data_IF_261642627089
#
_entry.id   IF_261642627089
#
_cell.length_a   1.000
_cell.length_b   1.000
_cell.length_c   1.000
_cell.angle_alpha   90.00
_cell.angle_beta   90.00
_cell.angle_gamma   90.00
#
_symmetry.space_group_name_H-M   'P 1'
#
loop_
_entity.id
_entity.type
_entity.pdbx_description
1 polymer ?
#
# COMPACT_ATOMS: atom_id res chain seq x y z
N UNK A 1 -72.39 -28.93 15.81
CA UNK A 1 -71.51 -28.89 16.46
C UNK A 1 -70.59 -29.52 15.54
N UNK A 2 -70.30 -29.12 14.45
CA UNK A 2 -68.96 -29.96 13.32
C UNK A 2 -67.63 -29.56 14.15
N UNK A 3 -66.95 -30.46 14.66
CA UNK A 3 -65.35 -29.65 15.38
C UNK A 3 -64.51 -29.98 13.77
N UNK A 4 -63.85 -28.35 13.70
CA UNK A 4 -62.68 -28.36 12.62
C UNK A 4 -62.08 -29.29 12.88
N UNK A 5 -60.87 -29.94 12.24
CA UNK A 5 -60.13 -30.79 12.19
C UNK A 5 -58.84 -29.90 12.03
N UNK A 6 -58.42 -29.93 13.51
CA UNK A 6 -57.16 -28.65 13.50
C UNK A 6 -55.74 -29.32 13.75
N UNK A 7 -55.79 -30.83 12.75
CA UNK A 7 -54.66 -31.91 12.36
C UNK A 7 -53.95 -31.24 10.89
N UNK A 8 -55.11 -31.40 10.52
CA UNK A 8 -54.71 -30.76 8.39
C UNK A 8 -54.01 -29.75 8.51
N UNK A 9 -53.95 -28.88 9.23
CA UNK A 9 -53.53 -27.76 9.04
C UNK A 9 -51.96 -27.37 9.46
N UNK A 10 -52.21 -27.81 10.57
CA UNK A 10 -50.15 -28.31 11.23
C UNK A 10 -49.47 -28.80 10.32
N UNK A 11 -49.84 -29.90 9.71
CA UNK A 11 -48.96 -30.73 8.43
C UNK A 11 -48.13 -30.12 7.35
N UNK A 12 -49.34 -29.20 6.74
CA UNK A 12 -48.97 -28.73 6.27
C UNK A 12 -48.09 -27.38 6.69
N UNK A 13 -47.85 -27.01 7.53
CA UNK A 13 -47.20 -25.48 7.97
C UNK A 13 -46.04 -26.14 7.75
N UNK A 14 -45.97 -27.45 8.32
CA UNK A 14 -44.50 -27.78 8.73
C UNK A 14 -44.25 -28.89 8.19
N UNK A 15 -44.71 -29.01 6.71
CA UNK A 15 -44.00 -29.09 5.36
C UNK A 15 -43.29 -28.04 4.32
N UNK A 16 -44.18 -26.78 4.42
CA UNK A 16 -43.96 -25.48 4.25
C UNK A 16 -42.88 -25.04 4.52
N UNK A 17 -42.37 -24.86 6.13
CA UNK A 17 -41.11 -24.43 6.72
C UNK A 17 -40.73 -25.07 6.52
N UNK A 18 -40.67 -26.64 6.57
CA UNK A 18 -39.81 -27.49 5.38
C UNK A 18 -38.59 -27.34 4.18
N UNK A 19 -39.73 -27.22 3.45
CA UNK A 19 -39.20 -26.51 2.18
C UNK A 19 -38.87 -25.21 2.17
N UNK A 20 -39.17 -24.25 2.43
CA UNK A 20 -38.15 -22.75 3.13
C UNK A 20 -36.87 -22.76 3.47
N UNK A 21 -36.85 -23.70 4.47
CA UNK A 21 -35.46 -24.08 5.38
C UNK A 21 -34.89 -24.43 3.94
N UNK A 22 -35.02 -25.51 3.16
CA UNK A 22 -34.74 -26.68 2.11
C UNK A 22 -33.70 -25.63 1.42
N UNK A 23 -34.77 -24.45 1.01
CA UNK A 23 -34.51 -23.95 -0.25
C UNK A 23 -33.78 -22.31 0.41
N UNK A 24 -33.29 -21.57 1.60
CA UNK A 24 -32.61 -21.35 2.72
C UNK A 24 -31.32 -22.10 2.26
N UNK A 25 -31.39 -23.43 2.38
CA UNK A 25 -30.11 -23.87 2.64
C UNK A 25 -29.06 -24.10 1.22
N UNK A 26 -29.97 -24.48 0.45
CA UNK A 26 -29.39 -24.45 -0.86
C UNK A 26 -29.00 -23.29 -1.10
N UNK A 27 -29.68 -22.07 -0.98
CA UNK A 27 -29.59 -20.55 -1.56
C UNK A 27 -28.03 -19.89 -1.22
N UNK A 28 -28.10 -20.20 0.86
CA UNK A 28 -26.95 -20.36 1.39
C UNK A 28 -25.40 -21.02 1.33
N UNK A 29 -25.54 -22.28 0.49
CA UNK A 29 -24.58 -23.18 0.24
C UNK A 29 -24.18 -22.67 -1.14
N UNK A 30 -24.63 -22.12 -2.51
CA UNK A 30 -24.38 -21.23 -3.68
C UNK A 30 -23.98 -19.75 -3.52
N UNK A 31 -24.48 -19.33 -2.53
CA UNK A 31 -23.59 -17.77 -1.91
C UNK A 31 -21.95 -18.26 -1.02
N UNK A 32 -22.28 -19.13 -0.39
CA UNK A 32 -20.49 -19.78 0.21
C UNK A 32 -19.60 -20.15 -1.05
N UNK A 33 -20.55 -20.91 -2.10
CA UNK A 33 -19.47 -21.43 -3.07
C UNK A 33 -18.97 -20.45 -4.01
N UNK A 34 -19.66 -18.93 -4.14
CA UNK A 34 -19.59 -17.97 -5.31
C UNK A 34 -18.63 -17.49 -4.31
N UNK A 35 -18.64 -17.00 -3.35
CA UNK A 35 -17.61 -16.30 -2.14
C UNK A 35 -16.66 -16.93 -1.95
N UNK A 36 -16.40 -18.26 -1.94
CA UNK A 36 -14.94 -19.00 -1.78
C UNK A 36 -14.22 -19.39 -3.34
N UNK A 37 -15.25 -19.17 -4.38
CA UNK A 37 -14.43 -18.98 -5.81
C UNK A 37 -13.84 -17.51 -6.01
N UNK A 38 -14.41 -16.88 -5.43
CA UNK A 38 -13.82 -15.30 -5.49
C UNK A 38 -12.67 -15.63 -4.70
N UNK A 39 -12.91 -16.14 -3.27
CA UNK A 39 -11.67 -15.92 -2.27
C UNK A 39 -10.26 -17.45 -2.84
N UNK A 40 -10.37 -17.98 -3.75
CA UNK A 40 -9.56 -19.00 -4.31
C UNK A 40 -8.71 -18.07 -5.39
N UNK A 41 -9.29 -17.33 -6.52
CA UNK A 41 -8.72 -16.03 -7.00
C UNK A 41 -7.85 -15.29 -6.68
N UNK A 42 -7.91 -14.77 -5.08
CA UNK A 42 -6.81 -13.71 -5.04
C UNK A 42 -5.73 -14.74 -4.33
N UNK A 43 -5.02 -15.26 -5.42
CA UNK A 43 -3.74 -15.98 -5.16
C UNK A 43 -2.79 -14.28 -5.80
N UNK A 44 -2.15 -13.85 -4.64
CA UNK A 44 -1.78 -12.67 -4.09
C UNK A 44 -0.46 -12.02 -5.32
N UNK A 45 -1.16 -11.58 -6.47
CA UNK A 45 -0.48 -10.68 -7.62
C UNK A 45 -0.83 -9.36 -7.33
N UNK A 46 0.02 -8.25 -7.25
CA UNK A 46 -1.00 -6.89 -7.24
C UNK A 46 -1.28 -6.58 -8.58
N UNK A 47 -2.46 -6.62 -8.72
CA UNK A 47 -3.05 -6.08 -9.71
C UNK A 47 -3.27 -4.28 -9.73
N UNK A 48 -2.23 -4.20 -11.11
CA UNK A 48 -2.31 -2.68 -11.02
C UNK A 48 -3.94 -2.39 -11.55
N UNK A 49 -4.91 -2.00 -11.00
CA UNK A 49 -6.16 -1.89 -11.09
C UNK A 49 -6.11 -0.24 -11.89
N UNK A 50 -6.47 -0.81 -13.38
CA UNK A 50 -6.86 0.17 -14.21
C UNK A 50 -8.08 0.59 -14.05
N UNK A 51 -7.91 2.14 -13.54
CA UNK A 51 -9.24 2.52 -13.16
C UNK A 51 -9.84 3.29 -14.47
N UNK A 52 -10.56 2.96 -15.06
CA UNK A 52 -11.26 3.79 -16.28
C UNK A 52 -11.43 5.01 -15.47
N UNK A 53 -10.81 5.96 -16.20
CA UNK A 53 -9.97 7.27 -15.54
C UNK A 53 -11.18 8.26 -16.32
N UNK A 54 -12.02 8.47 -15.20
CA UNK A 54 -12.72 9.72 -15.40
C UNK A 54 -12.09 10.92 -15.70
N UNK A 55 -12.61 11.89 -16.85
CA UNK A 55 -12.03 12.74 -17.58
C UNK A 55 -11.72 13.70 -16.34
N UNK A 56 -12.40 14.54 -15.37
CA UNK A 56 -12.19 14.56 -14.41
C UNK A 56 -11.25 14.62 -12.95
N UNK A 57 -11.08 12.93 -13.15
CA UNK A 57 -10.06 12.77 -11.98
C UNK A 57 -8.58 13.00 -12.06
N UNK A 58 -7.80 12.97 -11.00
CA UNK A 58 -6.24 13.04 -10.72
C UNK A 58 -6.06 12.02 -10.06
N UNK A 59 -4.99 11.88 -10.69
CA UNK A 59 -4.15 10.64 -10.35
C UNK A 59 -3.10 10.97 -9.11
N UNK A 60 -3.24 10.54 -8.01
CA UNK A 60 -2.48 11.43 -7.11
C UNK A 60 -1.74 9.76 -6.73
N UNK A 61 -0.28 10.27 -6.57
CA UNK A 61 0.82 8.96 -6.29
C UNK A 61 1.58 9.32 -5.11
N UNK A 62 1.55 8.37 -3.98
CA UNK A 62 2.18 8.30 -2.75
C UNK A 62 3.83 8.10 -3.14
N UNK A 63 4.40 9.03 -2.60
CA UNK A 63 6.11 9.60 -2.81
C UNK A 63 6.57 9.03 -1.41
N UNK A 64 6.53 8.67 -0.24
CA UNK A 64 6.58 8.14 0.80
C UNK A 64 6.64 6.94 1.33
N UNK A 65 7.38 6.80 2.72
CA UNK A 65 6.55 5.79 3.50
C UNK A 65 6.32 6.17 5.04
N UNK A 66 5.48 7.39 5.05
CA UNK A 66 5.63 8.42 6.56
C UNK A 66 3.97 8.12 6.44
N UNK A 67 3.16 8.15 5.68
CA UNK A 67 1.79 8.25 5.97
C UNK A 67 0.63 7.25 6.94
N UNK A 68 0.94 5.84 6.08
CA UNK A 68 -0.06 4.85 6.24
C UNK A 68 -0.98 4.77 6.13
N UNK A 69 -1.93 5.89 6.43
CA UNK A 69 -3.37 6.61 6.44
C UNK A 69 -3.27 7.65 6.67
N UNK A 70 -4.44 8.37 5.90
CA UNK A 70 -5.32 9.80 5.67
C UNK A 70 -6.63 9.93 5.66
N UNK A 71 -7.07 10.38 6.92
CA UNK A 71 -8.54 10.65 6.32
C UNK A 71 -9.08 11.92 5.80
N UNK A 72 -9.47 12.11 4.45
CA UNK A 72 -10.20 13.45 3.96
C UNK A 72 -11.19 13.73 3.68
N UNK A 73 -11.46 13.84 4.69
CA UNK A 73 -13.47 14.54 4.35
C UNK A 73 -14.33 12.82 4.30
N UNK A 74 -14.68 12.88 3.23
CA UNK A 74 -15.54 11.29 3.24
C UNK A 74 -14.43 10.77 1.90
N UNK A 75 -12.97 10.60 2.41
CA UNK A 75 -12.24 9.91 1.45
C UNK A 75 -11.69 9.28 2.71
N UNK A 76 -11.52 8.18 2.85
CA UNK A 76 -10.34 7.55 3.11
C UNK A 76 -8.77 6.85 2.45
N UNK A 77 -7.30 7.26 2.27
CA UNK A 77 -6.80 6.80 1.70
C UNK A 77 -6.00 6.09 2.30
N UNK A 78 -5.55 4.84 2.30
CA UNK A 78 -4.34 3.72 2.73
C UNK A 78 -3.76 3.88 2.00
N UNK A 79 -2.34 4.13 2.28
CA UNK A 79 -0.71 4.30 2.10
C UNK A 79 -0.05 3.44 2.15
N UNK A 80 0.01 2.25 1.41
CA UNK A 80 0.50 0.90 1.75
C UNK A 80 1.94 1.09 1.11
N UNK A 81 2.51 1.47 -0.20
CA UNK A 81 3.73 1.23 -0.74
C UNK A 81 3.89 2.66 -1.47
N UNK A 82 5.32 2.62 -1.52
CA UNK A 82 5.66 4.07 -2.04
C UNK A 82 5.84 3.39 -3.97
N UNK A 83 5.11 4.78 -4.46
CA UNK A 83 4.19 4.62 -5.74
C UNK A 83 2.98 4.00 -5.93
N UNK A 84 2.19 4.13 -5.04
CA UNK A 84 1.08 3.79 -4.90
C UNK A 84 -0.18 4.46 -5.32
N UNK A 85 -0.85 4.51 -6.40
CA UNK A 85 -1.09 5.32 -7.11
C UNK A 85 -2.85 5.67 -6.62
N UNK A 86 -3.67 6.48 -6.90
CA UNK A 86 -5.39 6.69 -6.16
C UNK A 86 -5.38 7.68 -7.51
N UNK A 87 -6.59 7.25 -7.84
CA UNK A 87 -7.83 8.49 -8.50
C UNK A 87 -8.64 8.77 -7.55
N UNK A 88 -8.82 9.85 -7.60
CA UNK A 88 -9.53 10.64 -6.86
C UNK A 88 -10.10 11.49 -7.63
N UNK A 89 -11.49 12.22 -7.07
CA UNK A 89 -12.27 13.61 -7.91
C UNK A 89 -11.36 14.38 -7.70
N UNK A 90 -11.31 15.88 -8.67
CA UNK A 90 -11.14 16.92 -9.16
C UNK A 90 -11.45 18.15 -7.68
N UNK A 91 -12.69 17.83 -7.25
CA UNK A 91 -12.97 17.97 -5.80
C UNK A 91 -12.00 17.54 -4.57
N UNK A 92 -12.52 16.63 -4.72
CA UNK A 92 -11.44 15.94 -3.16
C UNK A 92 -10.35 16.61 -3.45
N UNK A 93 -9.45 16.50 -4.50
CA UNK A 93 -7.51 16.82 -4.58
C UNK A 93 -7.48 18.43 -4.24
N UNK A 94 -8.78 19.21 -4.57
CA UNK A 94 -8.99 20.78 -4.47
C UNK A 94 -8.73 20.49 -2.87
N UNK A 95 -9.22 20.17 -2.10
CA UNK A 95 -9.35 19.87 -1.14
C UNK A 95 -7.77 19.23 -0.04
N UNK A 96 -7.77 18.38 -0.75
CA UNK A 96 -6.66 17.71 -0.46
C UNK A 96 -5.78 18.76 -0.16
N UNK A 97 -5.43 19.40 -1.66
CA UNK A 97 -4.30 20.65 -1.85
C UNK A 97 -4.48 21.82 -0.88
N UNK A 98 -5.88 21.88 -0.49
CA UNK A 98 -6.09 23.65 0.28
C UNK A 98 -5.46 23.01 2.06
N UNK A 99 -5.93 21.80 2.42
CA UNK A 99 -5.68 21.18 3.86
C UNK A 99 -4.61 20.72 3.79
N UNK A 100 -3.86 19.97 3.05
CA UNK A 100 -2.89 19.34 3.13
C UNK A 100 -1.78 19.39 2.18
N UNK A 101 -1.38 21.04 1.79
CA UNK A 101 -0.21 21.51 1.18
C UNK A 101 1.33 20.97 1.21
N UNK A 102 1.10 20.72 2.80
CA UNK A 102 2.62 20.45 2.99
C UNK A 102 2.88 19.17 2.33
N UNK A 103 2.34 17.89 2.29
CA UNK A 103 2.22 16.72 2.08
C UNK A 103 2.93 17.05 0.70
N UNK A 104 2.51 17.48 0.20
CA UNK A 104 3.13 18.10 -1.81
C UNK A 104 4.70 18.75 -1.79
N UNK A 105 4.80 19.74 -0.79
CA UNK A 105 6.21 19.97 -0.15
C UNK A 105 7.10 19.85 0.21
N UNK A 106 6.90 18.74 0.54
CA UNK A 106 7.51 18.04 1.47
C UNK A 106 8.10 16.45 0.13
N UNK A 107 7.62 16.76 -0.79
CA UNK A 107 7.25 15.39 -1.90
C UNK A 107 7.00 13.83 -0.91
N UNK A 108 5.40 13.88 -0.29
CA UNK A 108 5.25 12.61 0.16
C UNK A 108 4.13 12.36 -0.40
N UNK A 109 3.40 13.45 -1.30
CA UNK A 109 2.62 13.34 -2.36
C UNK A 109 2.90 13.90 -3.57
N UNK A 110 2.43 13.40 -4.94
CA UNK A 110 2.56 14.09 -6.00
C UNK A 110 1.80 13.86 -7.06
N UNK A 111 1.46 15.06 -8.23
CA UNK A 111 0.78 14.24 -9.12
C UNK A 111 1.09 13.60 -10.48
N UNK A 112 0.20 12.63 -10.45
CA UNK A 112 0.61 11.22 -11.78
C UNK A 112 1.41 12.12 -13.13
N UNK A 113 1.96 11.77 -13.98
CA UNK A 113 2.33 12.19 -15.43
C UNK A 113 1.71 12.47 -15.80
N UNK A 114 0.53 12.15 -16.10
CA UNK A 114 -1.05 12.35 -16.58
C UNK A 114 -2.09 12.93 -16.51
N UNK A 115 -1.78 14.20 -15.31
CA UNK A 115 -2.40 15.24 -15.01
C UNK A 115 -1.24 16.53 -14.80
N UNK A 116 -0.53 16.73 -15.57
CA UNK A 116 0.37 17.55 -15.41
C UNK A 116 0.33 19.14 -15.78
N UNK A 117 -0.66 19.83 -16.66
CA UNK A 117 -1.86 20.60 -16.13
C UNK A 117 -2.50 21.21 -15.06
N UNK A 118 -2.64 20.06 -14.52
CA UNK A 118 -3.50 20.56 -12.77
C UNK A 118 -1.98 20.76 -12.14
N UNK A 119 -1.26 19.93 -11.83
CA UNK A 119 -0.03 20.34 -11.16
C UNK A 119 0.54 21.01 -11.45
N UNK A 120 0.65 21.62 -12.45
CA UNK A 120 0.84 23.17 -13.27
C UNK A 120 0.15 24.21 -12.48
N UNK A 121 -1.49 24.19 -12.59
CA UNK A 121 -2.07 24.87 -12.08
C UNK A 121 -2.01 25.47 -10.53
N UNK A 122 -1.66 24.29 -9.69
CA UNK A 122 -1.79 24.24 -8.54
C UNK A 122 -0.11 24.24 -7.76
N UNK A 123 1.04 24.67 -8.79
CA UNK A 123 2.36 25.13 -8.62
C UNK A 123 2.94 23.91 -7.43
N UNK A 124 2.30 22.45 -7.85
CA UNK A 124 2.59 21.42 -7.23
C UNK A 124 3.34 20.14 -7.75
N UNK A 125 4.31 19.13 -7.42
CA UNK A 125 4.78 18.47 -8.28
C UNK A 125 4.68 17.54 -8.56
N UNK A 126 4.72 17.21 -10.00
CA UNK A 126 4.17 15.55 -10.81
C UNK A 126 5.20 14.85 -9.98
N UNK A 127 5.06 13.20 -10.25
CA UNK A 127 5.82 12.20 -10.10
C UNK A 127 7.14 12.18 -10.54
N UNK A 128 7.36 12.69 -12.13
CA UNK A 128 8.21 12.52 -12.65
C UNK A 128 9.50 13.56 -12.78
N UNK A 129 9.48 14.44 -11.53
CA UNK A 129 10.73 15.97 -11.23
C UNK A 129 11.02 14.87 -9.64
N UNK A 130 11.36 13.88 -9.83
CA UNK A 130 10.99 13.11 -8.14
C UNK A 130 12.57 12.30 -8.93
N UNK A 131 13.82 12.34 -8.52
CA UNK A 131 14.81 11.42 -8.79
C UNK A 131 14.38 9.34 -8.18
N UNK A 132 14.10 9.67 -7.49
CA UNK A 132 13.53 8.67 -6.55
C UNK A 132 12.00 8.27 -6.87
N UNK A 133 12.03 6.54 -7.77
CA UNK A 133 10.61 6.44 -8.17
C UNK A 133 10.54 4.83 -7.74
N UNK A 134 9.53 4.04 -7.55
CA UNK A 134 9.57 2.92 -6.84
C UNK A 134 9.99 1.30 -7.70
N UNK A 135 10.72 1.94 -8.81
CA UNK A 135 11.49 1.19 -9.82
C UNK A 135 13.11 1.01 -9.14
N UNK A 136 13.55 2.55 -8.63
CA UNK A 136 14.67 2.62 -8.57
C UNK A 136 15.06 1.90 -7.13
N UNK A 137 14.07 2.03 -6.16
CA UNK A 137 13.74 2.40 -4.92
C UNK A 137 13.95 0.46 -4.59
N UNK A 138 13.35 -0.32 -5.48
CA UNK A 138 13.33 -2.16 -5.41
C UNK A 138 14.67 -2.08 -6.10
N UNK A 139 15.76 -1.73 -7.14
CA UNK A 139 16.83 -2.11 -7.26
C UNK A 139 17.78 -1.68 -6.27
N UNK A 140 17.92 -1.17 -5.35
CA UNK A 140 18.87 -0.36 -4.61
C UNK A 140 20.03 -1.60 -4.11
N UNK A 141 19.48 -2.77 -3.86
CA UNK A 141 19.95 -4.04 -3.57
C UNK A 141 20.98 -4.37 -4.73
N UNK A 142 20.70 -4.21 -5.82
CA UNK A 142 21.36 -4.28 -7.04
C UNK A 142 22.48 -3.48 -7.72
N UNK A 143 22.19 -1.93 -6.87
CA UNK A 143 22.91 -1.13 -7.16
C UNK A 143 24.46 -1.10 -6.72
N UNK A 144 25.38 -1.07 -7.68
CA UNK A 144 27.08 -0.64 -6.90
C UNK A 144 26.81 0.45 -5.98
N UNK A 145 27.66 0.44 -5.49
CA UNK A 145 28.31 1.70 -3.97
C UNK A 145 28.23 3.45 -4.92
N UNK A 146 28.34 3.38 -5.92
CA UNK A 146 28.42 4.70 -6.80
C UNK A 146 27.54 5.34 -7.18
N UNK A 147 26.36 4.19 -7.97
CA UNK A 147 25.29 4.17 -8.16
C UNK A 147 24.33 4.44 -6.94
N UNK A 148 24.32 3.85 -5.40
CA UNK A 148 23.58 4.46 -4.10
C UNK A 148 23.73 5.38 -4.40
N UNK A 149 25.44 6.09 -4.06
CA UNK A 149 26.07 7.76 -3.77
C UNK A 149 25.08 8.53 -4.51
N UNK A 150 25.45 8.23 -5.53
CA UNK A 150 24.49 9.24 -6.74
C UNK A 150 23.38 9.47 -6.71
N UNK A 151 22.20 8.17 -6.35
CA UNK A 151 21.34 8.18 -6.17
C UNK A 151 20.67 9.17 -5.21
N UNK A 152 21.62 8.95 -3.43
CA UNK A 152 21.29 9.66 -2.49
C UNK A 152 21.75 11.23 -2.58
N UNK A 153 22.60 11.32 -3.43
CA UNK A 153 22.96 13.01 -3.82
C UNK A 153 22.15 13.63 -4.56
N UNK A 154 21.11 13.18 -6.20
CA UNK A 154 20.38 13.92 -6.23
C UNK A 154 18.98 13.56 -5.90
N UNK A 155 18.54 12.82 -4.86
CA UNK A 155 17.24 12.53 -3.93
C UNK A 155 17.38 13.59 -2.84
N UNK A 156 16.79 14.64 -3.81
CA UNK A 156 17.05 16.08 -2.60
C UNK A 156 15.92 16.27 -1.66
N UNK A 157 14.61 15.88 -1.54
CA UNK A 157 13.38 15.43 -0.60
C UNK A 157 13.88 15.03 0.20
N UNK A 158 13.40 15.40 1.60
CA UNK A 158 14.06 14.61 3.32
C UNK A 158 13.40 13.19 3.21
N UNK A 159 11.87 12.82 2.81
CA UNK A 159 11.20 12.47 2.55
C UNK A 159 11.46 11.08 1.73
N UNK A 160 11.93 11.63 0.89
CA UNK A 160 12.38 10.58 -0.33
C UNK A 160 13.99 9.74 0.03
N UNK A 161 14.50 10.97 0.78
CA UNK A 161 16.37 9.95 1.63
C UNK A 161 15.22 8.97 3.08
N UNK A 162 14.28 9.75 3.44
CA UNK A 162 13.76 8.87 4.82
C UNK A 162 13.38 7.36 4.30
N UNK A 163 12.57 7.04 3.16
CA UNK A 163 11.84 6.21 2.37
C UNK A 163 13.20 5.00 2.03
N UNK A 164 14.52 5.75 1.15
CA UNK A 164 15.18 4.71 0.99
C UNK A 164 16.04 4.14 2.04
N UNK A 165 16.09 4.84 3.71
CA UNK A 165 16.46 4.12 4.85
C UNK A 165 16.03 3.14 5.27
N UNK A 166 13.93 3.78 5.28
CA UNK A 166 13.20 2.84 5.60
C UNK A 166 13.30 1.49 4.74
N UNK A 167 13.35 1.54 3.84
CA UNK A 167 13.25 0.41 2.86
C UNK A 167 14.39 -0.72 2.77
N UNK A 168 15.64 0.12 2.62
CA UNK A 168 16.92 -0.51 3.14
C UNK A 168 16.64 -1.46 4.46
N UNK A 169 16.60 -0.98 5.67
CA UNK A 169 16.13 -1.24 6.85
C UNK A 169 15.22 -2.32 6.48
N UNK A 170 13.99 -2.28 6.44
CA UNK A 170 13.35 -3.62 6.05
C UNK A 170 13.90 -4.44 5.24
N UNK A 171 14.04 -4.27 4.49
CA UNK A 171 15.16 -5.78 3.29
C UNK A 171 15.66 -5.98 4.08
N UNK A 172 16.93 -5.43 4.46
CA UNK A 172 18.33 -5.81 5.79
C UNK A 172 17.28 -6.73 6.70
N UNK A 173 16.12 -6.39 7.50
CA UNK A 173 15.16 -7.09 9.08
C UNK A 173 14.62 -8.34 7.83
N UNK A 174 14.33 -8.20 7.03
CA UNK A 174 13.51 -9.45 6.41
C UNK A 174 14.50 -10.10 5.44
N UNK A 175 15.87 -10.29 5.70
CA UNK A 175 16.68 -11.23 5.60
C UNK A 175 17.30 -11.10 3.94
N UNK A 176 16.99 -10.32 3.42
CA UNK A 176 17.56 -10.35 1.94
C UNK A 176 18.91 -10.33 1.88
N UNK A 177 19.63 -10.94 1.21
CA UNK A 177 20.84 -11.05 0.86
C UNK A 177 21.17 -10.16 0.14
N UNK A 178 20.79 -9.34 -0.75
CA UNK A 178 21.32 -8.17 -1.49
C UNK A 178 21.54 -7.23 -0.41
N UNK A 179 20.87 -7.16 0.55
CA UNK A 179 20.83 -5.75 1.52
C UNK A 179 21.91 -6.40 2.71
N UNK A 180 22.10 -7.65 2.49
CA UNK A 180 23.16 -8.19 3.83
C UNK A 180 24.40 -7.74 2.98
N UNK A 181 24.98 -6.75 2.48
CA UNK A 181 26.20 -6.37 2.39
C UNK A 181 27.03 -5.31 3.11
N UNK A 182 28.38 -5.52 3.68
CA UNK A 182 28.70 -4.64 4.88
C UNK A 182 29.30 -3.40 3.62
N UNK A 183 29.52 -3.74 2.54
CA UNK A 183 30.24 -2.31 2.38
C UNK A 183 29.33 -1.86 1.77
N UNK A 184 27.95 -1.90 1.32
CA UNK A 184 26.80 -1.17 1.21
C UNK A 184 26.09 -0.23 2.57
N UNK A 185 25.64 -1.00 3.60
CA UNK A 185 25.82 -1.06 4.64
C UNK A 185 26.35 0.19 5.88
N UNK A 186 27.77 0.37 5.39
CA UNK A 186 28.75 1.76 5.63
C UNK A 186 28.69 2.47 4.79
N UNK A 187 29.13 2.35 3.72
CA UNK A 187 28.49 3.73 2.47
C UNK A 187 26.99 4.06 3.09
N UNK A 188 25.59 3.38 3.26
CA UNK A 188 24.06 4.34 4.01
C UNK A 188 24.51 4.85 5.43
N UNK A 189 25.67 4.11 5.95
CA UNK A 189 25.92 4.56 7.56
C UNK A 189 26.56 5.73 6.89
N UNK A 190 27.63 6.18 6.59
CA UNK A 190 28.09 7.47 6.12
C UNK A 190 27.06 8.52 5.64
N UNK A 191 26.69 7.80 4.63
CA UNK A 191 25.73 8.70 4.44
C UNK A 191 24.26 9.24 4.88
N UNK A 192 24.31 8.73 5.93
CA UNK A 192 22.69 8.98 6.94
C UNK A 192 22.99 9.43 8.06
N UNK A 193 24.95 9.64 8.71
CA UNK A 193 25.78 9.88 9.47
C UNK A 193 25.22 9.10 10.64
N UNK A 194 25.35 8.02 10.86
CA UNK A 194 25.09 6.60 11.83
C UNK A 194 23.51 5.99 11.70
N UNK A 195 22.90 6.74 10.99
CA UNK A 195 21.49 6.07 10.22
C UNK A 195 21.29 4.34 10.19
N UNK A 196 22.62 3.50 10.35
CA UNK A 196 22.64 1.70 10.40
C UNK A 196 23.69 1.32 11.16
N UNK A 197 24.08 2.29 12.43
CA UNK A 197 25.02 1.53 13.34
C UNK A 197 24.71 -0.10 13.80
N UNK A 198 23.41 -0.54 13.72
CA UNK A 198 22.72 -1.47 14.08
C UNK A 198 23.24 -2.24 12.89
N UNK A 199 22.63 -2.47 11.73
CA UNK A 199 23.30 -3.33 10.62
C UNK A 199 24.15 -3.10 10.47
N UNK A 200 25.37 -2.46 10.48
CA UNK A 200 26.55 -2.63 11.05
C UNK A 200 26.80 -3.19 11.89
N UNK A 201 26.39 -3.32 13.12
CA UNK A 201 27.00 -3.93 14.26
C UNK A 201 26.69 -5.50 14.11
N UNK A 202 25.82 -6.06 13.69
CA UNK A 202 25.31 -7.18 13.33
C UNK A 202 26.02 -7.88 12.34
N UNK A 203 26.22 -7.04 11.25
CA UNK A 203 27.12 -7.63 10.19
C UNK A 203 28.92 -7.98 10.63
N UNK A 204 29.55 -7.16 11.70
CA UNK A 204 30.23 -6.81 12.19
C UNK A 204 30.80 -8.44 13.48
N UNK A 205 29.43 -8.83 14.02
CA UNK A 205 29.64 -9.91 14.51
C UNK A 205 29.46 -9.49 15.98
N UNK A 206 29.56 -8.19 16.17
CA UNK A 206 29.69 -7.53 17.39
C UNK A 206 28.12 -7.62 18.25
N UNK A 207 27.32 -7.59 17.24
CA UNK A 207 25.61 -7.96 17.99
C UNK A 207 25.61 -9.41 17.89
N UNK A 208 25.18 -10.20 18.87
CA UNK A 208 24.67 -11.67 19.12
C UNK A 208 23.45 -11.11 19.36
N UNK A 209 22.81 -12.05 18.53
CA UNK A 209 21.31 -11.86 18.68
C UNK A 209 21.18 -12.75 19.66
N UNK A 210 20.72 -12.47 21.21
CA UNK A 210 20.54 -13.41 21.67
C UNK A 210 19.13 -14.62 21.62
N UNK A 211 19.62 -15.93 21.06
CA UNK A 211 18.09 -16.53 20.85
C UNK A 211 17.14 -16.39 21.88
N UNK A 212 15.98 -15.36 21.84
CA UNK A 212 14.90 -15.51 21.96
C UNK A 212 14.36 -16.78 22.56
N UNK A 213 14.71 -17.74 23.43
CA UNK A 213 13.88 -19.15 23.52
C UNK A 213 12.59 -19.24 23.15
N UNK A 214 12.36 -19.99 22.39
CA UNK A 214 11.10 -20.65 21.55
C UNK A 214 10.05 -21.34 23.09
#
# INVERSE_FOLDING_TARGET
>A
MGKINSKSTKAEMEAYIAELEAKLKSKNKEEIKETQEVQKEIVVQPRYVEVQKNRDDVTLVYCSDSLGYAKISNMELNFTRFGEQFQIPRYQFDELVGKYRSWFDRGILAVGSDCVDIAVAKGIPTVDEFALDSKKLNAIGNMSSTEIEDLWNHTTRIEHKRSIVTFVKRKFIDGDPKYHNREKIDLFNRLTNGGFNREQDELSGRYKIHPTEM
#
